data_IF_156676226382
#
_entry.id   IF_156676226382
#
_cell.length_a   1.000
_cell.length_b   1.000
_cell.length_c   1.000
_cell.angle_alpha   90.00
_cell.angle_beta   90.00
_cell.angle_gamma   90.00
#
_symmetry.space_group_name_H-M   'P 1'
#
loop_
_entity.id
_entity.type
_entity.pdbx_description
1 polymer ?
#
# COMPACT_ATOMS: atom_id res chain seq x y z
N UNK A 1 23.04 1.67 25.05
CA UNK A 1 23.47 2.77 26.14
C UNK A 1 23.48 4.03 25.40
N UNK A 2 21.71 4.42 25.29
CA UNK A 2 21.70 5.75 24.34
C UNK A 2 22.57 7.40 25.16
N UNK A 3 23.41 7.78 24.04
CA UNK A 3 24.34 9.36 24.63
C UNK A 3 23.36 9.52 25.00
N UNK A 4 23.51 10.63 26.50
CA UNK A 4 21.99 11.31 26.75
C UNK A 4 22.37 12.89 26.09
N UNK A 5 23.62 13.24 25.62
CA UNK A 5 24.01 13.84 24.67
C UNK A 5 23.19 14.16 23.14
N UNK A 6 22.55 13.12 22.54
CA UNK A 6 22.29 13.25 21.54
C UNK A 6 20.49 13.43 21.61
N UNK A 7 19.81 12.91 23.05
CA UNK A 7 18.38 13.28 23.41
C UNK A 7 18.62 14.72 23.81
N UNK A 8 19.36 15.12 24.44
CA UNK A 8 19.48 16.66 24.38
C UNK A 8 19.58 17.67 23.53
N UNK A 9 20.20 17.48 22.37
CA UNK A 9 20.05 17.71 21.08
C UNK A 9 19.02 17.67 20.45
N UNK A 10 18.06 16.68 20.29
CA UNK A 10 16.90 16.17 19.40
C UNK A 10 15.94 17.13 20.07
N UNK A 11 15.70 17.33 21.91
CA UNK A 11 15.14 17.94 22.51
C UNK A 11 15.25 19.73 22.06
N UNK A 12 16.30 19.98 22.15
CA UNK A 12 16.79 21.18 21.64
C UNK A 12 16.22 21.73 20.34
N UNK A 13 16.42 21.03 19.56
CA UNK A 13 15.78 21.29 18.19
C UNK A 13 14.59 20.94 18.07
N UNK A 14 13.30 19.85 18.75
CA UNK A 14 12.35 20.09 19.09
C UNK A 14 11.51 21.03 19.16
N UNK A 15 12.93 21.62 20.43
CA UNK A 15 11.86 23.16 20.66
C UNK A 15 11.91 24.27 19.50
N UNK A 16 13.03 24.36 19.14
CA UNK A 16 13.83 25.28 18.32
C UNK A 16 12.33 24.80 17.09
N UNK A 17 12.29 23.77 16.59
CA UNK A 17 10.99 24.07 15.34
C UNK A 17 9.66 23.84 15.47
N UNK A 18 9.56 23.81 16.66
CA UNK A 18 8.42 24.43 17.42
C UNK A 18 8.25 25.87 17.48
N UNK A 19 8.55 26.67 17.93
CA UNK A 19 9.41 28.30 17.99
C UNK A 19 9.04 28.63 16.58
N UNK A 20 9.53 27.85 15.59
CA UNK A 20 9.13 28.75 14.52
C UNK A 20 7.70 27.39 13.41
N UNK A 21 7.04 27.16 14.28
CA UNK A 21 5.91 26.70 13.66
C UNK A 21 5.55 25.22 13.40
N UNK A 22 6.52 24.31 13.80
CA UNK A 22 6.38 23.21 12.81
C UNK A 22 6.91 22.06 13.66
N UNK A 23 6.10 21.06 13.97
CA UNK A 23 6.62 20.20 15.20
C UNK A 23 6.73 18.75 13.84
N UNK A 24 8.21 18.70 14.60
CA UNK A 24 8.43 17.30 14.07
C UNK A 24 7.75 15.79 14.13
N UNK A 25 6.75 15.84 15.38
CA UNK A 25 6.62 14.85 16.00
C UNK A 25 7.67 14.77 17.03
N UNK A 26 7.76 12.89 17.86
CA UNK A 26 8.13 12.49 18.04
C UNK A 26 9.73 11.59 18.09
N UNK A 27 11.11 11.77 18.17
CA UNK A 27 11.86 10.89 17.75
C UNK A 27 12.38 9.60 18.33
N UNK A 28 11.82 9.37 19.64
CA UNK A 28 11.98 8.22 20.34
C UNK A 28 10.05 7.69 20.59
N UNK A 29 9.97 6.42 20.91
CA UNK A 29 8.75 6.01 21.44
C UNK A 29 7.44 6.50 20.54
N UNK A 30 7.86 6.08 19.95
CA UNK A 30 6.82 6.65 18.95
C UNK A 30 6.16 5.40 18.27
N UNK A 31 4.69 4.99 18.13
CA UNK A 31 4.30 3.76 17.77
C UNK A 31 4.42 3.64 16.06
N UNK A 32 4.56 2.74 15.90
CA UNK A 32 4.38 2.27 14.13
C UNK A 32 2.96 1.51 13.56
N UNK A 33 1.97 2.17 13.42
CA UNK A 33 0.82 1.52 13.61
C UNK A 33 1.08 0.62 12.12
N UNK A 34 0.37 -0.41 12.53
CA UNK A 34 -0.08 -1.48 11.23
C UNK A 34 -1.85 -2.06 11.82
N UNK A 35 -2.45 -1.46 10.59
CA UNK A 35 -3.87 -1.87 10.74
C UNK A 35 -4.66 -2.80 9.45
N UNK A 36 -5.41 -4.03 9.69
CA UNK A 36 -5.89 -4.12 8.35
C UNK A 36 -7.19 -4.92 8.83
N UNK A 37 -8.29 -4.03 7.99
CA UNK A 37 -9.76 -4.08 8.02
C UNK A 37 -9.84 -5.62 6.76
N UNK A 38 -10.35 -6.18 7.20
CA UNK A 38 -10.60 -7.50 5.93
C UNK A 38 -12.44 -8.05 6.26
N UNK A 39 -13.00 -7.42 5.04
CA UNK A 39 -14.56 -8.35 4.97
C UNK A 39 -14.95 -8.98 3.59
N UNK A 40 -15.66 -10.05 3.77
CA UNK A 40 -15.97 -10.79 2.49
C UNK A 40 -17.10 -11.59 2.75
N UNK A 41 -18.16 -11.57 1.64
CA UNK A 41 -19.46 -11.62 1.31
C UNK A 41 -19.52 -13.11 0.44
N UNK A 42 -20.42 -13.90 0.47
CA UNK A 42 -20.48 -15.03 -0.84
C UNK A 42 -22.06 -14.81 0.16
N UNK A 43 -22.57 -14.84 -1.74
CA UNK A 43 -24.02 -15.18 -1.85
C UNK A 43 -24.17 -16.08 -3.26
N UNK A 44 -24.94 -17.69 -2.54
CA UNK A 44 -25.30 -18.66 -3.40
C UNK A 44 -26.50 -18.57 -3.93
N UNK A 45 -26.95 -18.11 -5.28
CA UNK A 45 -28.07 -19.03 -5.83
C UNK A 45 -28.62 -19.72 -6.54
N UNK A 46 -29.46 -20.70 -5.94
CA UNK A 46 -30.23 -22.05 -6.83
C UNK A 46 -30.94 -21.36 -7.83
N UNK A 47 -30.56 -21.09 -9.21
CA UNK A 47 -31.51 -20.72 -9.94
C UNK A 47 -32.79 -21.77 -10.53
N UNK A 48 -32.33 -22.95 -10.53
CA UNK A 48 -32.55 -24.04 -10.70
C UNK A 48 -31.93 -25.50 -10.54
N UNK A 49 -32.36 -26.74 -10.31
CA UNK A 49 -31.91 -28.15 -10.28
C UNK A 49 -30.08 -27.82 -11.26
N UNK A 50 -30.00 -27.13 -11.92
CA UNK A 50 -28.68 -28.18 -12.87
C UNK A 50 -27.80 -25.99 -12.86
N UNK A 51 -28.69 -25.43 -12.56
CA UNK A 51 -27.82 -23.42 -12.83
C UNK A 51 -27.95 -22.95 -10.85
N UNK A 52 -26.50 -23.16 -10.85
CA UNK A 52 -26.61 -22.14 -9.58
C UNK A 52 -25.06 -20.98 -10.15
N UNK A 53 -25.86 -19.84 -9.80
CA UNK A 53 -24.80 -18.66 -9.38
C UNK A 53 -24.57 -17.80 -7.75
N UNK A 54 -23.15 -17.88 -7.63
CA UNK A 54 -22.21 -17.58 -6.46
C UNK A 54 -21.91 -16.07 -7.13
N UNK A 55 -22.07 -15.15 -6.26
CA UNK A 55 -21.50 -14.18 -6.42
C UNK A 55 -20.85 -13.30 -5.21
N UNK A 56 -19.45 -13.02 -4.88
CA UNK A 56 -18.64 -13.01 -4.01
C UNK A 56 -18.07 -11.73 -4.04
N UNK A 57 -17.99 -10.96 -2.73
CA UNK A 57 -17.24 -9.62 -2.73
C UNK A 57 -16.30 -9.59 -1.48
N UNK A 58 -14.98 -9.16 -1.93
CA UNK A 58 -14.06 -9.03 -0.59
C UNK A 58 -13.69 -7.76 -0.61
N UNK A 59 -13.72 -7.17 0.67
CA UNK A 59 -13.26 -6.06 1.13
C UNK A 59 -12.25 -6.00 1.60
N UNK A 60 -10.95 -5.09 1.44
CA UNK A 60 -9.59 -5.28 1.99
C UNK A 60 -9.40 -3.91 2.28
N UNK A 61 -8.88 -3.42 3.68
CA UNK A 61 -8.03 -1.69 3.90
C UNK A 61 -7.01 -2.48 4.73
N UNK A 62 -5.71 -2.43 4.34
CA UNK A 62 -4.33 -2.14 5.02
C UNK A 62 -3.78 -0.57 5.01
N UNK A 63 -3.48 -0.40 6.60
CA UNK A 63 -2.36 1.01 6.73
C UNK A 63 -1.19 0.10 7.18
N UNK A 64 -0.31 1.05 6.94
CA UNK A 64 1.16 0.95 7.57
C UNK A 64 1.97 2.18 8.15
N UNK A 65 2.61 2.05 8.95
CA UNK A 65 3.59 3.22 9.40
C UNK A 65 4.91 2.85 8.59
N UNK A 66 5.48 3.36 8.15
CA UNK A 66 7.01 2.52 7.87
C UNK A 66 7.93 4.49 8.32
N UNK A 67 8.93 3.91 9.12
CA UNK A 67 10.10 4.73 8.65
C UNK A 67 10.62 5.78 8.24
N UNK A 68 11.28 6.86 8.20
CA UNK A 68 11.85 7.27 6.58
C UNK A 68 12.29 6.75 5.48
N UNK A 69 12.62 7.20 4.66
CA UNK A 69 13.01 6.50 3.01
C UNK A 69 14.73 6.53 3.25
N UNK A 70 15.46 5.67 3.44
CA UNK A 70 16.43 5.70 2.92
C UNK A 70 16.82 6.28 1.76
N UNK A 71 16.31 6.87 0.81
CA UNK A 71 16.17 7.12 -0.75
C UNK A 71 17.10 8.59 -0.47
N UNK A 72 18.00 8.86 -1.11
CA UNK A 72 18.88 10.49 -0.81
C UNK A 72 19.03 10.96 0.48
N UNK A 73 19.42 9.42 1.08
CA UNK A 73 19.72 10.09 2.69
C UNK A 73 21.61 9.89 2.67
N UNK A 74 22.32 10.72 3.68
CA UNK A 74 23.54 10.82 4.00
C UNK A 74 23.99 9.56 4.51
N UNK A 75 24.68 9.12 3.56
CA UNK A 75 25.41 7.98 3.65
C UNK A 75 24.18 6.09 2.81
N UNK A 76 22.98 6.92 2.72
CA UNK A 76 22.31 5.76 3.05
C UNK A 76 21.43 5.36 3.82
N UNK A 77 21.67 6.12 4.82
CA UNK A 77 20.60 5.48 5.76
C UNK A 77 19.90 6.92 6.97
N UNK A 78 18.57 7.02 7.29
CA UNK A 78 17.90 7.71 7.72
C UNK A 78 17.17 6.90 9.11
N UNK A 79 17.67 5.37 8.81
CA UNK A 79 17.25 4.20 10.23
C UNK A 79 17.95 4.71 11.35
N UNK A 80 16.82 4.68 12.32
CA UNK A 80 16.80 4.74 14.01
C UNK A 80 18.54 4.37 13.88
N UNK A 81 19.50 4.60 14.54
CA UNK A 81 20.51 3.87 15.31
C UNK A 81 21.41 4.73 16.34
N UNK A 82 22.52 4.29 16.91
CA UNK A 82 23.26 4.71 17.91
C UNK A 82 24.11 6.09 17.60
N UNK A 83 23.82 6.22 16.19
CA UNK A 83 24.07 7.73 15.63
C UNK A 83 23.50 8.58 15.15
N UNK A 84 21.98 8.29 15.43
CA UNK A 84 21.11 9.14 14.92
C UNK A 84 19.36 8.47 15.08
N UNK A 85 18.54 9.39 15.44
CA UNK A 85 17.03 9.20 15.56
C UNK A 85 16.35 10.13 14.40
N UNK A 86 15.64 9.96 13.55
CA UNK A 86 14.63 10.38 12.87
C UNK A 86 13.35 10.67 13.76
N UNK A 87 12.99 11.89 13.04
CA UNK A 87 11.84 12.38 14.03
C UNK A 87 10.18 11.70 13.26
N UNK A 88 9.49 11.02 14.05
CA UNK A 88 7.78 10.43 13.26
C UNK A 88 7.39 11.49 11.81
N UNK A 89 7.82 12.55 11.76
CA UNK A 89 7.05 13.40 10.72
C UNK A 89 7.87 13.06 9.36
N UNK A 90 8.97 12.77 9.51
CA UNK A 90 10.10 11.98 8.22
C UNK A 90 9.95 10.39 7.74
N UNK A 91 8.83 9.92 8.50
CA UNK A 91 8.37 9.02 7.84
C UNK A 91 7.01 8.64 7.34
N UNK A 92 6.27 7.52 6.69
CA UNK A 92 5.10 7.90 5.81
C UNK A 92 4.83 6.75 5.80
N UNK A 93 3.12 6.92 5.66
CA UNK A 93 2.05 5.72 5.68
C UNK A 93 1.89 5.00 4.33
N UNK A 94 1.98 3.64 4.34
CA UNK A 94 1.78 2.23 3.16
C UNK A 94 -0.52 2.49 3.59
N UNK A 95 -1.00 2.38 2.59
CA UNK A 95 -2.34 2.45 2.50
C UNK A 95 -2.20 0.73 1.21
N UNK A 96 -3.05 0.32 1.47
CA UNK A 96 -2.68 -0.47 0.26
C UNK A 96 -4.37 -1.31 0.69
N UNK A 97 -5.70 -0.64 -0.56
CA UNK A 97 -6.82 -0.84 -0.43
C UNK A 97 -7.08 -1.53 -2.19
N UNK A 98 -8.02 -2.91 -1.43
CA UNK A 98 -8.83 -3.70 -2.59
C UNK A 98 -10.13 -3.72 -2.63
N UNK A 99 -11.02 -4.15 -3.88
CA UNK A 99 -12.40 -4.55 -3.41
C UNK A 99 -11.86 -5.26 -4.78
N UNK A 100 -12.97 -6.39 -4.66
CA UNK A 100 -13.04 -7.41 -5.52
C UNK A 100 -14.17 -8.03 -5.15
N UNK A 101 -15.06 -8.15 -6.39
CA UNK A 101 -16.16 -8.73 -7.02
C UNK A 101 -15.52 -9.89 -7.94
N UNK A 102 -16.61 -11.44 -7.72
CA UNK A 102 -16.09 -12.54 -8.44
C UNK A 102 -17.57 -12.84 -8.61
N UNK A 103 -17.89 -13.53 -9.75
CA UNK A 103 -19.31 -14.07 -10.21
C UNK A 103 -18.85 -15.26 -10.74
N UNK A 104 -19.48 -16.39 -10.35
CA UNK A 104 -19.79 -17.65 -10.99
C UNK A 104 -21.01 -18.45 -11.25
N UNK A 105 -20.85 -18.52 -12.72
CA UNK A 105 -22.14 -19.18 -13.00
C UNK A 105 -21.95 -20.77 -13.50
N UNK A 106 -22.10 -21.77 -12.45
CA UNK A 106 -22.20 -23.17 -12.60
C UNK A 106 -23.50 -23.58 -13.48
N UNK A 107 -22.83 -24.28 -14.53
CA UNK A 107 -24.45 -25.23 -14.81
C UNK A 107 -23.81 -26.67 -15.28
N UNK A 108 -25.10 -27.26 -14.64
CA UNK A 108 -25.09 -28.45 -15.34
C UNK A 108 -26.04 -28.73 -16.67
N UNK A 109 -25.11 -29.64 -17.86
CA UNK A 109 -26.07 -29.32 -18.89
C UNK A 109 -26.69 -30.84 -19.29
N UNK A 110 -25.57 -31.91 -18.84
CA UNK A 110 -26.72 -33.27 -18.42
C UNK A 110 -25.45 -33.91 -17.18
N UNK A 111 -25.60 -35.47 -17.47
CA UNK A 111 -24.75 -36.23 -17.18
C UNK A 111 -23.28 -35.97 -17.36
N UNK A 112 -23.11 -35.87 -18.40
CA UNK A 112 -22.33 -35.87 -19.58
C UNK A 112 -21.33 -34.52 -19.47
N UNK A 113 -21.81 -33.28 -19.35
CA UNK A 113 -21.35 -32.13 -19.28
C UNK A 113 -21.62 -31.16 -18.72
N UNK A 114 -20.46 -30.34 -18.01
CA UNK A 114 -21.03 -29.21 -17.05
C UNK A 114 -20.05 -27.99 -17.37
N UNK A 115 -20.53 -26.89 -17.58
CA UNK A 115 -19.78 -25.52 -17.62
C UNK A 115 -19.37 -24.73 -15.83
N UNK A 116 -18.61 -23.96 -16.41
CA UNK A 116 -18.25 -22.85 -15.49
C UNK A 116 -17.56 -21.62 -15.54
N UNK A 117 -18.39 -20.76 -16.08
CA UNK A 117 -18.45 -19.03 -16.52
C UNK A 117 -17.71 -18.35 -14.92
N UNK A 118 -16.51 -17.96 -14.89
CA UNK A 118 -16.13 -16.84 -13.69
C UNK A 118 -15.98 -15.72 -14.07
N UNK A 119 -16.51 -14.69 -13.91
CA UNK A 119 -15.53 -13.18 -13.78
C UNK A 119 -15.42 -12.30 -12.89
N UNK A 120 -14.45 -12.04 -12.89
CA UNK A 120 -13.61 -11.23 -11.75
C UNK A 120 -13.39 -9.80 -12.20
N UNK A 121 -13.51 -8.71 -10.97
CA UNK A 121 -13.55 -7.11 -11.46
C UNK A 121 -12.27 -6.78 -10.07
N UNK A 122 -11.53 -6.56 -9.92
CA UNK A 122 -10.40 -6.48 -9.15
C UNK A 122 -10.33 -4.54 -9.36
N UNK A 123 -10.32 -3.95 -7.90
CA UNK A 123 -9.46 -2.33 -7.93
C UNK A 123 -9.15 -2.67 -6.86
N UNK A 124 -7.59 -2.12 -7.57
CA UNK A 124 -6.66 -2.22 -5.85
C UNK A 124 -6.17 -0.61 -5.90
N UNK A 125 -6.46 0.54 -4.71
CA UNK A 125 -5.31 1.58 -4.98
C UNK A 125 -4.05 1.59 -3.52
N UNK A 126 -3.35 1.46 -3.72
CA UNK A 126 -1.68 1.89 -3.36
C UNK A 126 -1.74 3.16 -3.58
N UNK A 127 -1.56 3.39 -1.84
CA UNK A 127 -1.15 5.33 -2.35
C UNK A 127 0.01 5.18 -0.53
N UNK A 128 0.48 6.43 -0.80
CA UNK A 128 1.24 6.63 0.24
C UNK A 128 0.85 8.15 1.41
N UNK A 129 1.01 8.50 2.31
CA UNK A 129 0.89 9.69 3.10
C UNK A 129 1.87 9.71 4.21
N UNK A 130 1.65 11.34 4.38
CA UNK A 130 3.27 11.92 5.00
C UNK A 130 2.51 11.75 6.23
N UNK A 131 4.17 11.99 7.02
CA UNK A 131 3.73 11.29 8.52
C UNK A 131 4.02 12.77 9.05
N UNK A 132 4.39 14.01 8.27
CA UNK A 132 5.12 15.00 8.89
C UNK A 132 4.09 16.14 9.57
N UNK A 133 2.73 15.74 9.02
CA UNK A 133 1.45 16.91 9.47
C UNK A 133 1.03 17.93 8.78
N UNK A 134 2.00 18.81 8.55
CA UNK A 134 1.91 20.02 7.87
C UNK A 134 3.21 20.22 6.67
N UNK A 135 3.26 20.87 5.66
CA UNK A 135 3.99 21.05 4.74
C UNK A 135 5.34 21.40 4.96
N UNK A 136 6.71 20.59 4.86
CA UNK A 136 7.81 21.05 5.65
C UNK A 136 8.84 20.68 4.42
N UNK A 137 9.87 21.20 4.14
CA UNK A 137 10.92 20.42 3.49
C UNK A 137 11.74 19.42 4.67
N UNK A 138 11.97 17.97 3.55
CA UNK A 138 12.94 17.19 4.31
C UNK A 138 14.17 17.88 5.28
N UNK A 139 14.71 17.63 5.79
CA UNK A 139 15.74 18.16 6.26
C UNK A 139 16.57 17.18 6.86
N UNK A 140 17.61 16.85 6.26
CA UNK A 140 18.64 15.66 7.45
C UNK A 140 19.84 16.72 7.77
N UNK A 141 20.25 16.58 9.37
CA UNK A 141 20.95 16.89 9.73
C UNK A 141 22.26 15.82 10.16
N UNK A 142 23.31 16.19 9.39
CA UNK A 142 24.44 14.74 9.45
C UNK A 142 25.35 15.08 11.03
N UNK A 143 26.09 13.84 10.89
CA UNK A 143 27.18 13.94 12.15
C UNK A 143 28.46 14.32 11.95
N UNK A 144 29.58 14.67 12.10
CA UNK A 144 30.95 15.40 11.72
C UNK A 144 31.30 14.16 10.40
N UNK A 145 30.94 13.24 10.70
CA UNK A 145 31.38 11.64 9.82
C UNK A 145 30.78 11.45 8.27
N UNK A 146 29.67 12.36 8.50
CA UNK A 146 28.90 12.79 7.37
C UNK A 146 27.81 11.52 7.35
N UNK A 147 27.72 10.57 8.38
CA UNK A 147 26.04 9.61 8.86
C UNK A 147 24.79 11.09 9.61
N UNK A 148 23.59 10.19 9.03
CA UNK A 148 22.43 10.94 9.43
C UNK A 148 22.42 10.67 10.74
N UNK A 149 22.10 11.92 11.35
CA UNK A 149 22.12 12.42 12.94
C UNK A 149 21.14 12.35 13.27
N UNK A 150 19.83 12.93 12.40
CA UNK A 150 18.33 13.14 12.04
C UNK A 150 17.90 13.38 11.00
N UNK A 151 16.85 13.33 10.81
CA UNK A 151 15.42 13.91 9.53
C UNK A 151 14.55 14.04 10.19
N UNK A 152 13.63 15.27 9.68
CA UNK A 152 12.47 15.80 9.82
C UNK A 152 11.69 16.69 8.21
N UNK A 153 10.83 16.87 8.50
CA UNK A 153 9.79 16.69 7.51
C UNK A 153 9.56 15.83 6.50
N UNK A 154 8.45 16.81 5.69
CA UNK A 154 7.63 15.65 4.65
C UNK A 154 8.91 14.57 4.04
N UNK A 155 8.70 13.42 4.16
CA UNK A 155 9.34 12.40 2.87
C UNK A 155 9.03 12.99 1.50
N UNK A 156 10.71 12.93 0.57
CA UNK A 156 9.72 14.10 -0.83
C UNK A 156 9.79 12.78 -1.79
N UNK A 157 9.90 11.76 -1.64
CA UNK A 157 9.60 10.54 -2.75
C UNK A 157 9.18 9.91 -2.55
N UNK A 158 8.01 9.41 -1.65
CA UNK A 158 7.62 8.61 -1.64
C UNK A 158 6.09 9.00 -0.98
N UNK A 159 6.00 9.97 -0.22
CA UNK A 159 4.91 10.42 0.72
C UNK A 159 3.69 10.56 -0.13
N UNK A 160 3.55 10.84 -1.42
CA UNK A 160 2.20 11.17 -2.21
C UNK A 160 2.23 10.20 -3.34
N UNK A 161 3.15 9.30 -3.78
CA UNK A 161 2.85 8.27 -4.78
C UNK A 161 1.30 7.25 -4.46
N UNK A 162 0.76 7.26 -5.62
CA UNK A 162 -0.12 6.41 -6.00
C UNK A 162 -0.45 5.65 -6.88
N UNK A 163 -0.66 4.22 -7.20
CA UNK A 163 -1.15 3.49 -8.40
C UNK A 163 -2.37 3.01 -8.15
N UNK A 164 -3.19 3.14 -9.12
CA UNK A 164 -4.63 2.39 -9.08
C UNK A 164 -4.48 1.15 -10.70
N UNK A 165 -4.61 0.09 -9.65
CA UNK A 165 -4.80 -0.73 -10.74
C UNK A 165 -6.15 -1.36 -10.89
N UNK A 166 -6.96 -1.64 -12.04
CA UNK A 166 -7.94 -2.42 -12.48
C UNK A 166 -7.55 -4.05 -13.08
N UNK A 167 -8.14 -5.01 -12.45
CA UNK A 167 -8.38 -6.20 -13.15
C UNK A 167 -9.42 -6.53 -13.65
N UNK A 168 -9.51 -6.68 -14.63
CA UNK A 168 -11.09 -7.61 -15.61
C UNK A 168 -10.27 -9.15 -15.94
N UNK A 169 -11.39 -10.27 -15.51
CA UNK A 169 -11.02 -11.30 -15.80
C UNK A 169 -11.75 -12.37 -15.67
N UNK A 170 -12.15 -13.29 -17.27
CA UNK A 170 -12.89 -13.83 -17.31
C UNK A 170 -12.89 -14.95 -17.93
N UNK A 171 -13.05 -16.27 -17.02
CA UNK A 171 -12.49 -17.64 -17.40
C UNK A 171 -13.51 -18.67 -17.35
N UNK A 172 -13.60 -19.30 -18.29
CA UNK A 172 -14.95 -20.23 -19.02
C UNK A 172 -14.32 -21.49 -18.85
N UNK A 173 -14.81 -22.42 -18.20
CA UNK A 173 -14.22 -24.16 -18.09
C UNK A 173 -15.78 -25.20 -18.64
N UNK A 174 -15.21 -25.52 -19.62
CA UNK A 174 -16.06 -26.89 -20.26
C UNK A 174 -15.81 -28.24 -19.89
N UNK A 175 -16.21 -29.15 -18.85
CA UNK A 175 -15.48 -30.44 -18.76
C UNK A 175 -17.17 -31.08 -19.17
N UNK A 176 -16.26 -32.40 -19.74
CA UNK A 176 -16.62 -33.78 -20.33
C UNK A 176 -16.64 -34.50 -19.55
N UNK A 177 -17.56 -35.46 -19.42
CA UNK A 177 -17.56 -36.70 -18.89
C UNK A 177 -17.53 -37.85 -19.75
N UNK A 178 -16.60 -38.48 -19.99
CA UNK A 178 -16.51 -39.62 -20.95
C UNK A 178 -16.12 -40.98 -20.13
N UNK A 179 -17.21 -41.55 -19.41
CA UNK A 179 -16.89 -42.84 -18.51
C UNK A 179 -16.12 -42.86 -17.07
N UNK A 180 -14.79 -43.12 -17.17
CA UNK A 180 -13.58 -43.15 -16.74
C UNK A 180 -12.88 -41.52 -16.40
N UNK A 181 -12.72 -41.10 -17.89
CA UNK A 181 -12.42 -39.89 -17.95
C UNK A 181 -13.20 -38.67 -18.10
N UNK A 182 -12.73 -37.71 -17.67
CA UNK A 182 -12.58 -36.12 -17.26
C UNK A 182 -12.05 -35.44 -18.49
N UNK A 183 -12.63 -34.34 -18.73
CA UNK A 183 -12.20 -33.67 -20.73
C UNK A 183 -12.24 -31.86 -20.20
N UNK A 184 -11.68 -30.84 -19.56
CA UNK A 184 -11.62 -29.94 -19.44
C UNK A 184 -11.07 -28.95 -20.88
N UNK A 185 -12.20 -28.31 -21.15
CA UNK A 185 -11.32 -27.41 -22.28
C UNK A 185 -11.83 -25.83 -21.63
N UNK A 186 -10.60 -25.19 -21.43
CA UNK A 186 -11.06 -23.69 -20.90
C UNK A 186 -10.29 -22.51 -21.38
N UNK A 187 -11.04 -21.53 -21.28
CA UNK A 187 -10.67 -20.49 -21.99
C UNK A 187 -10.67 -19.71 -20.88
N UNK A 188 -9.28 -18.73 -20.92
CA UNK A 188 -9.24 -17.11 -19.80
C UNK A 188 -8.95 -15.95 -20.56
N UNK A 189 -9.33 -14.70 -20.50
CA UNK A 189 -9.53 -13.43 -20.59
C UNK A 189 -8.70 -12.83 -19.59
N UNK A 190 -7.72 -12.01 -19.70
CA UNK A 190 -7.58 -11.37 -18.29
C UNK A 190 -7.16 -9.37 -19.30
N UNK A 191 -7.51 -8.41 -18.71
CA UNK A 191 -7.46 -7.14 -18.94
C UNK A 191 -6.81 -6.21 -17.71
N UNK A 192 -5.58 -6.03 -17.59
CA UNK A 192 -4.83 -5.07 -16.90
C UNK A 192 -4.86 -3.89 -17.28
N UNK A 193 -5.41 -2.95 -15.97
CA UNK A 193 -5.26 -1.09 -16.35
C UNK A 193 -4.63 -0.72 -15.18
N UNK A 194 -3.83 0.18 -15.70
CA UNK A 194 -2.51 1.13 -14.41
C UNK A 194 -3.13 2.35 -14.45
N UNK A 195 -3.08 3.08 -13.48
CA UNK A 195 -3.19 4.36 -13.43
C UNK A 195 -2.10 5.01 -12.28
N UNK A 196 -1.07 5.31 -12.51
CA UNK A 196 0.34 5.68 -11.65
C UNK A 196 0.62 7.35 -11.79
N UNK A 197 0.38 8.01 -10.19
CA UNK A 197 1.01 8.64 -10.40
C UNK A 197 2.30 8.87 -9.33
N UNK A 198 3.60 9.44 -9.47
CA UNK A 198 4.70 9.52 -9.00
C UNK A 198 5.01 10.62 -8.99
N UNK A 199 4.93 11.37 -7.29
CA UNK A 199 4.89 12.73 -6.89
C UNK A 199 6.66 12.75 -6.02
N UNK A 200 7.27 14.15 -6.73
CA UNK A 200 8.58 14.16 -6.26
C UNK A 200 8.66 15.22 -5.98
N UNK A 201 9.09 16.01 -4.40
CA UNK A 201 8.66 17.28 -4.26
C UNK A 201 10.30 17.94 -4.94
N UNK A 202 10.05 19.01 -5.47
CA UNK A 202 11.18 20.24 -6.64
C UNK A 202 12.27 21.13 -5.17
N UNK A 203 11.06 22.18 -4.45
CA UNK A 203 11.72 22.96 -3.97
C UNK A 203 10.56 23.78 -3.28
N UNK A 204 10.67 23.61 -2.13
CA UNK A 204 9.99 24.46 -1.08
C UNK A 204 8.37 24.06 -0.70
N UNK A 205 8.58 22.52 -0.50
CA UNK A 205 7.00 22.15 -0.43
C UNK A 205 6.33 21.56 -1.67
N UNK A 206 6.64 22.58 -2.52
CA UNK A 206 6.32 22.29 -4.26
C UNK A 206 6.08 20.87 -4.84
N UNK A 207 5.59 20.31 -4.70
CA UNK A 207 5.05 19.17 -5.33
C UNK A 207 5.07 18.21 -6.93
N UNK A 208 5.61 18.20 -7.99
CA UNK A 208 5.44 17.37 -8.92
C UNK A 208 5.03 16.22 -9.06
N UNK A 209 3.53 15.77 -9.60
CA UNK A 209 3.27 14.35 -10.19
C UNK A 209 3.18 14.20 -11.51
N UNK A 210 3.70 13.26 -11.59
CA UNK A 210 3.94 13.22 -13.23
C UNK A 210 3.06 11.44 -13.39
N UNK A 211 2.35 11.70 -14.34
CA UNK A 211 1.06 10.66 -14.61
C UNK A 211 2.05 9.87 -15.36
N UNK A 212 1.76 8.37 -15.44
CA UNK A 212 2.61 7.24 -15.81
C UNK A 212 1.90 6.25 -16.12
#
# INVERSE_FOLDING_TARGET
>A
MFQPYLRRKLDELANYLKSIGYNPGSYQDYPLDTRSDKFSVKLDYNIDQKNTLSAKYFYFRSYRDILPSNSGAPKNNRQPSNLGLPFSSAGYGINNNMDNVNLELRTRISSKYSNSLTVGYNVMNDYRESKGGQPFPLVDIMNPDGSSMTAFGYEPFTAFNSLKTKVFQATNNFNIYAGKHEITLGANFEKLQNHQWICTELLWGLYICQFR
#
